data_IF_288789066389
#
_entry.id   IF_288789066389
#
_cell.length_a   1.000
_cell.length_b   1.000
_cell.length_c   1.000
_cell.angle_alpha   90.00
_cell.angle_beta   90.00
_cell.angle_gamma   90.00
#
_symmetry.space_group_name_H-M   'P 1'
#
loop_
_entity.id
_entity.type
_entity.pdbx_description
1 polymer ?
#
# COMPACT_ATOMS: atom_id res chain seq x y z
N UNK A 1 4.54 -19.76 -27.27
CA UNK A 1 5.40 -18.31 -26.66
C UNK A 1 5.60 -18.92 -25.64
N UNK A 2 7.43 -18.97 -25.31
CA UNK A 2 7.95 -19.75 -24.54
C UNK A 2 7.75 -18.92 -22.67
N UNK A 3 7.02 -19.16 -22.24
CA UNK A 3 7.23 -18.53 -20.62
C UNK A 3 8.59 -18.00 -20.64
N UNK A 4 8.92 -16.45 -20.11
CA UNK A 4 10.12 -16.33 -19.92
C UNK A 4 9.80 -16.61 -18.45
N UNK A 5 10.87 -17.67 -17.89
CA UNK A 5 11.15 -17.81 -16.50
C UNK A 5 12.26 -16.85 -16.07
N UNK A 6 11.90 -16.17 -15.80
CA UNK A 6 13.32 -15.32 -14.46
C UNK A 6 14.43 -15.88 -14.04
N UNK A 7 14.07 -16.97 -13.59
CA UNK A 7 15.10 -18.01 -12.82
C UNK A 7 16.12 -18.72 -13.90
N UNK A 8 15.61 -19.03 -14.99
CA UNK A 8 16.61 -19.73 -15.97
C UNK A 8 17.77 -19.34 -16.32
N UNK A 9 17.60 -17.42 -16.43
CA UNK A 9 18.26 -16.86 -17.60
C UNK A 9 19.65 -16.00 -16.51
N UNK A 10 19.66 -16.06 -14.91
CA UNK A 10 20.93 -15.26 -13.97
C UNK A 10 21.77 -15.92 -13.97
N UNK A 11 21.98 -17.06 -14.45
CA UNK A 11 23.30 -17.81 -14.27
C UNK A 11 24.19 -17.38 -15.41
N UNK A 12 25.46 -17.29 -14.42
CA UNK A 12 26.74 -16.39 -15.29
C UNK A 12 28.04 -16.86 -14.59
N UNK A 13 29.27 -15.95 -14.80
CA UNK A 13 30.34 -16.03 -14.11
C UNK A 13 30.91 -14.93 -13.41
N UNK A 14 29.81 -14.12 -12.63
CA UNK A 14 30.02 -13.09 -11.65
C UNK A 14 29.66 -13.37 -10.61
N UNK A 15 30.28 -13.56 -9.52
CA UNK A 15 29.90 -13.94 -8.21
C UNK A 15 29.35 -12.75 -7.62
N UNK A 16 28.12 -12.30 -6.76
CA UNK A 16 27.91 -11.58 -5.60
C UNK A 16 28.35 -11.47 -4.60
N UNK A 17 28.88 -10.54 -4.26
CA UNK A 17 28.94 -9.90 -3.24
C UNK A 17 28.23 -10.82 -1.61
N UNK A 18 27.20 -10.68 -1.68
CA UNK A 18 26.21 -11.08 -0.80
C UNK A 18 25.68 -12.17 -0.14
N UNK A 19 25.45 -13.06 -1.89
CA UNK A 19 24.92 -14.55 -1.77
C UNK A 19 25.81 -15.22 -1.96
N UNK A 20 27.53 -14.99 -2.62
CA UNK A 20 28.31 -15.95 -3.40
C UNK A 20 27.70 -16.74 -4.54
N UNK A 21 26.34 -16.12 -4.99
CA UNK A 21 25.53 -17.02 -6.23
C UNK A 21 27.04 -16.18 -7.37
N UNK A 22 26.60 -17.35 -8.79
CA UNK A 22 27.32 -16.43 -9.79
C UNK A 22 26.35 -16.24 -11.05
N UNK A 23 26.01 -14.96 -11.39
CA UNK A 23 25.12 -14.51 -12.05
C UNK A 23 25.42 -13.69 -13.31
N UNK A 24 24.53 -13.59 -14.03
CA UNK A 24 25.21 -12.58 -15.39
C UNK A 24 25.29 -11.71 -15.23
N UNK A 25 24.61 -10.80 -14.57
CA UNK A 25 24.43 -8.89 -14.15
C UNK A 25 24.86 -9.36 -12.79
N UNK A 26 25.47 -8.08 -12.22
CA UNK A 26 25.61 -7.79 -10.74
C UNK A 26 25.25 -6.35 -10.71
N UNK A 27 24.72 -5.73 -9.83
CA UNK A 27 24.23 -4.23 -9.63
C UNK A 27 24.71 -3.42 -8.45
N UNK A 28 25.45 -2.30 -8.64
CA UNK A 28 26.14 -1.18 -7.65
C UNK A 28 24.75 -1.05 -6.19
N UNK A 29 25.48 -1.14 -5.27
CA UNK A 29 24.92 -1.08 -4.39
C UNK A 29 25.87 -0.66 -3.18
N UNK A 30 25.37 0.50 -2.35
CA UNK A 30 25.86 1.29 -1.33
C UNK A 30 25.79 0.53 -0.16
N UNK A 31 26.54 -0.18 0.12
CA UNK A 31 25.96 -1.10 2.30
C UNK A 31 25.45 0.45 3.03
N UNK A 32 24.33 -0.25 3.43
CA UNK A 32 23.98 0.76 4.70
C UNK A 32 24.71 1.23 5.85
N UNK A 33 25.22 -0.05 6.59
CA UNK A 33 25.99 -0.29 7.57
C UNK A 33 27.41 -0.02 7.49
N UNK A 34 27.75 -0.61 6.63
CA UNK A 34 29.44 0.03 5.81
C UNK A 34 29.95 1.13 5.36
N UNK A 35 29.06 1.64 4.16
CA UNK A 35 28.95 2.37 3.20
C UNK A 35 30.06 2.26 2.31
N UNK A 36 30.33 1.24 2.34
CA UNK A 36 31.26 0.09 1.00
C UNK A 36 30.15 0.50 -0.17
N UNK A 37 30.49 0.17 -1.61
CA UNK A 37 30.32 0.17 -2.57
C UNK A 37 30.18 -1.71 -2.98
N UNK A 38 29.48 -2.33 -3.09
CA UNK A 38 29.35 -3.87 -3.37
C UNK A 38 28.54 -4.15 -4.40
N UNK A 39 29.17 -5.44 -4.79
CA UNK A 39 28.51 -5.56 -6.64
C UNK A 39 27.86 -7.04 -6.16
N UNK A 40 26.03 -6.42 -6.35
CA UNK A 40 25.42 -7.78 -5.76
C UNK A 40 24.22 -7.78 -6.67
N UNK A 41 23.82 -9.32 -6.85
CA UNK A 41 22.40 -9.65 -7.95
C UNK A 41 22.04 -9.41 -7.63
N UNK A 42 20.28 -9.02 -8.74
CA UNK A 42 19.55 -8.23 -8.55
C UNK A 42 18.55 -8.80 -7.62
N UNK A 43 18.40 -10.09 -6.94
CA UNK A 43 17.52 -10.87 -6.05
C UNK A 43 17.84 -10.36 -4.70
N UNK A 44 19.38 -10.03 -4.33
CA UNK A 44 19.92 -9.44 -3.15
C UNK A 44 19.56 -8.20 -3.24
N UNK A 45 19.78 -6.91 -4.07
CA UNK A 45 19.77 -5.81 -4.76
C UNK A 45 18.27 -5.48 -3.83
N UNK A 46 17.47 -6.17 -4.39
CA UNK A 46 16.28 -6.03 -4.10
C UNK A 46 15.92 -5.92 -2.89
N UNK A 47 16.36 -7.42 -1.88
CA UNK A 47 16.39 -7.42 -0.67
C UNK A 47 16.89 -6.17 0.18
N UNK A 48 18.00 -5.75 -0.66
CA UNK A 48 19.20 -4.99 0.43
C UNK A 48 18.26 -3.67 0.11
N UNK A 49 17.26 -2.95 -0.89
CA UNK A 49 16.74 -2.02 -1.11
C UNK A 49 15.34 -2.56 -1.07
N UNK A 50 14.86 -3.03 -0.08
CA UNK A 50 13.37 -3.25 0.41
C UNK A 50 12.40 -3.85 -0.04
N UNK A 51 12.74 -4.57 -1.55
CA UNK A 51 12.04 -4.85 -2.55
C UNK A 51 11.58 -4.49 -3.29
N UNK A 52 10.67 -3.86 -4.23
CA UNK A 52 9.84 -3.53 -5.47
C UNK A 52 8.54 -3.12 -4.32
N UNK A 53 7.90 -4.00 -3.89
CA UNK A 53 7.20 -4.01 -3.27
C UNK A 53 6.74 -2.88 -2.05
N UNK A 54 7.72 -3.06 -1.17
CA UNK A 54 8.09 -2.10 0.00
C UNK A 54 8.36 -0.62 -0.60
N UNK A 55 8.37 -0.24 -1.88
CA UNK A 55 8.37 1.13 -2.43
C UNK A 55 7.64 1.50 -2.68
N UNK A 56 7.00 1.13 -3.51
CA UNK A 56 5.70 2.01 -3.98
C UNK A 56 4.79 2.42 -2.91
N UNK A 57 4.93 1.47 -1.85
CA UNK A 57 4.05 1.65 -0.34
C UNK A 57 4.75 2.69 0.01
N UNK A 58 6.01 2.85 0.32
CA UNK A 58 6.71 3.85 0.68
C UNK A 58 6.87 5.26 0.51
N UNK A 59 6.57 5.16 -1.50
CA UNK A 59 6.68 6.19 -2.17
C UNK A 59 4.84 6.85 -2.26
N UNK A 60 4.08 6.09 -2.21
CA UNK A 60 2.68 6.76 -1.45
C UNK A 60 3.26 7.35 -0.46
N UNK A 61 3.19 6.97 0.62
CA UNK A 61 3.58 7.19 2.06
C UNK A 61 4.52 8.33 2.03
N UNK A 62 5.57 8.59 1.44
CA UNK A 62 6.43 9.98 0.89
C UNK A 62 5.64 11.22 0.65
N UNK A 63 4.70 10.85 -0.87
CA UNK A 63 4.22 11.56 -1.40
C UNK A 63 2.91 12.51 -0.59
N UNK A 64 2.59 11.83 0.41
CA UNK A 64 1.44 12.20 1.53
C UNK A 64 2.00 13.09 1.99
N UNK A 65 3.25 12.37 2.89
CA UNK A 65 3.70 13.11 3.64
C UNK A 65 4.72 14.01 3.35
N UNK A 66 4.76 14.98 2.43
CA UNK A 66 5.06 15.61 1.55
C UNK A 66 4.62 16.49 0.97
N UNK A 67 2.85 15.91 0.53
CA UNK A 67 1.68 16.59 0.53
C UNK A 67 1.01 17.38 1.76
N UNK A 68 -0.18 17.74 0.91
CA UNK A 68 -1.44 18.87 1.99
C UNK A 68 -1.49 18.06 3.79
N UNK A 69 -1.50 16.55 3.45
CA UNK A 69 -1.95 15.82 4.65
C UNK A 69 -0.76 15.89 5.49
N UNK A 70 0.59 15.93 5.15
CA UNK A 70 2.04 15.44 6.13
C UNK A 70 1.33 16.09 7.30
N UNK A 71 0.96 17.26 7.96
CA UNK A 71 1.01 17.14 9.25
C UNK A 71 -0.13 16.93 9.87
N UNK A 72 -1.16 16.07 9.45
CA UNK A 72 -2.41 15.10 9.63
C UNK A 72 -1.90 13.28 9.86
N UNK A 73 -0.97 13.29 9.63
CA UNK A 73 -0.02 12.14 9.54
C UNK A 73 -0.12 11.81 10.65
N UNK A 74 -0.92 10.80 11.62
CA UNK A 74 -0.62 10.36 12.77
C UNK A 74 0.29 9.26 12.84
N UNK A 75 0.04 7.90 12.00
CA UNK A 75 0.77 7.46 12.27
C UNK A 75 1.73 6.86 10.44
N UNK A 76 2.43 6.49 10.04
CA UNK A 76 3.55 5.87 9.28
C UNK A 76 3.78 4.60 9.53
N UNK A 77 3.25 3.52 9.19
CA UNK A 77 3.41 1.90 9.02
C UNK A 77 3.61 1.69 10.63
N UNK A 78 2.51 2.19 11.65
CA UNK A 78 3.08 1.84 12.93
C UNK A 78 1.81 0.66 13.27
N UNK A 79 2.25 -0.06 13.95
CA UNK A 79 1.04 -0.74 15.50
C UNK A 79 -0.06 0.09 15.57
N UNK A 80 -1.31 0.53 15.86
CA UNK A 80 -2.41 1.27 15.80
C UNK A 80 -2.20 1.21 17.88
N UNK A 81 -1.39 2.46 18.45
CA UNK A 81 -1.43 2.44 19.89
C UNK A 81 -3.39 2.18 20.30
N UNK A 82 -3.23 1.69 21.58
CA UNK A 82 -4.66 0.54 22.35
C UNK A 82 -4.59 -0.71 21.71
N UNK A 83 -4.36 -1.16 21.16
CA UNK A 83 -4.80 -2.96 20.76
C UNK A 83 -4.80 -3.63 21.59
N UNK A 84 -6.15 -4.18 22.49
CA UNK A 84 -6.12 -4.50 23.65
C UNK A 84 -5.94 -6.16 23.49
N UNK A 85 -5.83 -6.59 22.48
CA UNK A 85 -6.18 -7.89 22.27
C UNK A 85 -4.69 -8.13 20.90
N UNK A 86 -4.10 -7.83 21.27
CA UNK A 86 -2.61 -8.93 20.09
C UNK A 86 -2.74 -8.24 18.92
N UNK A 87 -3.54 -7.19 18.28
CA UNK A 87 -3.67 -7.27 17.11
C UNK A 87 -2.18 -6.09 16.32
N UNK A 88 -1.60 -7.08 15.97
CA UNK A 88 -0.21 -6.42 15.41
C UNK A 88 -0.22 -5.82 14.07
N UNK A 89 -1.98 -5.24 13.78
CA UNK A 89 -2.51 -4.45 12.33
C UNK A 89 -1.74 -3.43 12.23
N UNK A 90 -1.27 -3.12 11.33
CA UNK A 90 -0.51 -1.87 11.18
C UNK A 90 -0.93 -1.50 9.88
N UNK A 91 -2.00 0.14 9.38
CA UNK A 91 -2.33 0.55 8.55
C UNK A 91 -1.16 1.40 7.84
N UNK A 92 -0.99 1.11 6.67
CA UNK A 92 0.62 1.73 6.02
C UNK A 92 0.58 3.70 6.32
N UNK A 93 -0.81 4.00 6.30
CA UNK A 93 -0.87 5.42 6.40
C UNK A 93 -2.20 5.50 7.35
N UNK A 94 -2.11 6.18 8.37
CA UNK A 94 -2.99 6.96 9.15
C UNK A 94 -3.26 8.19 9.37
N UNK A 95 -3.98 8.96 8.39
CA UNK A 95 -4.32 10.27 8.46
C UNK A 95 -5.69 10.51 9.90
N UNK A 96 -5.10 11.24 10.85
CA UNK A 96 -6.39 11.92 11.59
C UNK A 96 -5.52 12.91 12.49
N UNK A 97 -6.70 14.43 12.11
CA UNK A 97 -6.82 15.20 12.74
C UNK A 97 -7.08 15.46 13.98
N UNK A 98 -8.60 14.78 14.39
CA UNK A 98 -9.26 14.82 15.61
C UNK A 98 -9.34 13.43 15.86
N UNK A 99 -10.52 13.18 16.93
CA UNK A 99 -10.50 12.06 17.57
C UNK A 99 -12.57 11.68 16.53
N UNK A 100 -12.33 12.37 15.65
CA UNK A 100 -13.89 12.24 14.93
C UNK A 100 -13.55 11.71 13.64
N UNK A 101 -12.82 11.79 13.16
CA UNK A 101 -12.17 11.65 11.98
C UNK A 101 -11.06 10.66 11.68
N UNK A 102 -11.10 9.38 10.77
CA UNK A 102 -9.71 8.35 10.99
C UNK A 102 -9.66 7.84 9.27
N UNK A 103 -8.81 8.60 8.15
CA UNK A 103 -8.62 8.04 7.63
C UNK A 103 -7.05 6.95 6.86
N UNK A 104 -7.46 5.45 6.86
CA UNK A 104 -6.09 4.63 6.49
C UNK A 104 -6.25 5.03 5.25
N UNK A 105 -5.16 4.61 4.48
CA UNK A 105 -4.38 4.15 3.48
C UNK A 105 -3.71 2.81 3.37
N UNK A 106 -4.05 1.79 2.31
CA UNK A 106 -3.66 0.98 2.32
C UNK A 106 -3.11 0.64 0.94
N UNK A 107 -1.64 0.16 0.72
CA UNK A 107 -1.25 -0.06 -0.75
C UNK A 107 -1.19 -1.50 -0.95
N UNK A 108 -2.65 -1.49 -2.01
CA UNK A 108 -2.69 -2.90 -2.24
C UNK A 108 -2.31 -3.09 -3.81
N UNK A 109 -1.18 -3.87 -3.76
CA UNK A 109 -0.18 -4.30 -4.62
C UNK A 109 -0.57 -5.13 -5.09
N UNK A 110 -1.13 -5.73 -6.40
CA UNK A 110 -1.73 -6.46 -7.14
C UNK A 110 -3.60 -6.62 -6.66
N UNK A 111 -4.13 -5.60 -6.03
CA UNK A 111 -5.24 -5.91 -5.75
C UNK A 111 -5.31 -6.73 -4.47
N UNK A 112 -3.99 -6.82 -3.93
CA UNK A 112 -4.34 -7.93 -2.97
C UNK A 112 -4.40 -9.29 -3.02
N UNK A 113 -5.02 -9.79 -3.96
CA UNK A 113 -5.84 -10.87 -5.03
C UNK A 113 -5.08 -12.21 -4.78
N UNK A 114 -4.27 -11.97 -3.66
CA UNK A 114 -3.30 -13.75 -2.80
C UNK A 114 -4.04 -13.41 -1.53
N UNK A 115 -4.60 -12.75 -1.19
CA UNK A 115 -5.16 -12.48 0.40
C UNK A 115 -6.49 -13.16 0.80
N UNK A 116 -6.89 -13.42 1.71
CA UNK A 116 -8.06 -14.16 2.23
C UNK A 116 -9.06 -12.92 2.16
N UNK A 117 -9.99 -12.53 1.52
CA UNK A 117 -11.29 -11.17 1.72
C UNK A 117 -11.43 -10.90 3.22
N UNK A 118 -11.67 -12.71 4.12
CA UNK A 118 -12.42 -12.62 5.10
C UNK A 118 -11.54 -12.14 6.41
N UNK A 119 -10.14 -12.29 6.18
CA UNK A 119 -9.36 -11.82 7.02
C UNK A 119 -8.81 -10.78 7.02
N UNK A 120 -9.04 -9.81 5.77
CA UNK A 120 -9.08 -8.10 5.22
C UNK A 120 -10.06 -7.86 5.89
N UNK A 121 -11.26 -7.95 5.70
CA UNK A 121 -12.51 -7.76 6.39
C UNK A 121 -12.54 -7.47 7.75
N UNK A 122 -12.28 -8.75 8.37
CA UNK A 122 -11.51 -8.87 10.12
C UNK A 122 -10.75 -7.56 10.21
N UNK A 123 -9.78 -7.47 9.58
CA UNK A 123 -8.44 -6.70 9.96
C UNK A 123 -8.95 -5.06 9.73
N UNK A 124 -10.15 -4.74 8.95
CA UNK A 124 -10.73 -3.18 8.53
C UNK A 124 -11.38 -3.16 10.04
N UNK A 125 -12.16 -3.95 10.87
CA UNK A 125 -13.13 -4.41 11.45
C UNK A 125 -12.54 -4.20 13.27
N UNK A 126 -11.30 -4.93 13.02
CA UNK A 126 -11.02 -4.72 14.47
C UNK A 126 -9.55 -3.41 14.25
N UNK A 127 -9.19 -2.58 13.54
CA UNK A 127 -8.59 -1.38 13.10
C UNK A 127 -9.80 -0.14 13.46
N UNK A 128 -10.70 -0.38 12.95
CA UNK A 128 -12.25 0.44 13.54
C UNK A 128 -12.50 0.51 15.20
N UNK A 129 -12.44 -0.85 15.34
CA UNK A 129 -12.64 -0.95 16.71
C UNK A 129 -11.66 0.11 17.74
N UNK A 130 -10.54 0.44 17.38
CA UNK A 130 -9.90 1.06 17.96
C UNK A 130 -10.03 2.42 18.04
N UNK A 131 -11.30 2.92 17.15
CA UNK A 131 -11.44 4.13 16.99
C UNK A 131 -13.19 4.50 17.26
N UNK A 132 -13.86 3.75 17.99
CA UNK A 132 -15.18 3.67 18.00
C UNK A 132 -15.89 4.73 17.97
N UNK A 133 -15.62 6.34 17.96
CA UNK A 133 -16.11 7.11 18.15
C UNK A 133 -15.57 8.20 17.10
N UNK A 134 -15.00 7.57 16.07
CA UNK A 134 -14.18 8.01 14.93
C UNK A 134 -15.50 7.29 13.92
N UNK A 135 -15.39 8.42 12.46
CA UNK A 135 -15.82 7.77 11.39
C UNK A 135 -14.74 7.75 10.72
N UNK A 136 -14.74 5.97 10.11
CA UNK A 136 -13.47 5.26 9.62
C UNK A 136 -13.67 5.15 8.27
N UNK A 137 -12.77 5.79 7.56
CA UNK A 137 -12.48 5.66 6.33
C UNK A 137 -11.41 5.21 5.72
N UNK A 138 -11.65 3.94 4.78
CA UNK A 138 -10.24 2.98 4.64
C UNK A 138 -10.49 3.50 2.98
N UNK A 139 -9.44 3.57 2.35
CA UNK A 139 -8.84 4.07 0.98
C UNK A 139 -7.83 2.86 0.97
N UNK A 140 -7.97 2.07 -0.32
CA UNK A 140 -7.11 0.55 -0.61
C UNK A 140 -6.96 1.41 -1.55
N UNK A 141 -5.46 1.65 -2.00
CA UNK A 141 -5.04 1.85 -3.25
C UNK A 141 -4.31 1.23 -4.24
N UNK A 142 -4.79 0.83 -5.45
CA UNK A 142 -4.03 -0.18 -5.82
C UNK A 142 -2.64 0.63 -6.48
N UNK A 143 -1.61 0.26 -7.04
CA UNK A 143 -0.56 1.26 -8.26
C UNK A 143 -0.64 0.51 -8.93
N UNK A 144 -0.74 -1.00 -9.36
CA UNK A 144 -0.81 -1.90 -10.64
C UNK A 144 -1.97 -1.35 -11.97
N UNK A 145 -1.55 -2.15 -12.77
CA UNK A 145 -2.80 -2.19 -13.44
C UNK A 145 -4.14 -2.79 -13.57
N UNK A 146 -4.77 -2.83 -13.71
CA UNK A 146 -6.27 -3.58 -13.45
C UNK A 146 -7.11 -3.47 -14.85
N UNK A 147 -8.33 -4.12 -14.48
CA UNK A 147 -9.03 -4.46 -15.45
C UNK A 147 -10.69 -4.04 -15.58
N UNK A 148 -11.27 -2.90 -16.74
CA UNK A 148 -12.59 -2.67 -16.42
C UNK A 148 -12.91 -3.40 -17.89
N UNK A 149 -14.39 -4.26 -18.00
CA UNK A 149 -14.75 -5.01 -19.10
C UNK A 149 -13.65 -5.84 -19.53
N UNK A 150 -12.68 -6.59 -19.02
CA UNK A 150 -11.40 -7.12 -19.56
C UNK A 150 -10.29 -6.39 -20.11
N UNK A 151 -10.75 -5.09 -20.27
CA UNK A 151 -9.94 -4.47 -20.93
C UNK A 151 -8.65 -3.60 -19.66
N UNK A 152 -7.49 -3.63 -20.02
CA UNK A 152 -6.11 -3.37 -19.22
C UNK A 152 -6.03 -1.97 -19.44
N UNK A 153 -6.16 -0.89 -17.90
CA UNK A 153 -6.14 -0.07 -17.55
C UNK A 153 -4.49 0.46 -17.04
N UNK A 154 -4.09 1.81 -17.84
CA UNK A 154 -2.75 1.92 -17.39
C UNK A 154 -2.73 3.70 -16.67
N UNK A 155 -3.28 3.73 -15.62
CA UNK A 155 -3.25 4.94 -15.46
C UNK A 155 -1.63 5.41 -14.73
N UNK A 156 -1.15 6.53 -15.34
CA UNK A 156 0.52 6.73 -14.81
C UNK A 156 0.29 6.83 -12.93
N UNK A 157 0.99 6.15 -12.09
CA UNK A 157 1.34 6.31 -10.79
C UNK A 157 1.19 7.46 -10.60
N UNK A 158 1.68 8.90 -10.92
CA UNK A 158 1.39 9.89 -10.42
C UNK A 158 0.14 10.79 -10.37
N UNK A 159 -0.89 10.62 -11.65
CA UNK A 159 -2.22 10.51 -11.53
C UNK A 159 -2.99 9.82 -10.60
N UNK A 160 -2.45 8.58 -10.49
CA UNK A 160 -2.79 7.95 -9.06
C UNK A 160 -2.82 8.21 -7.88
N UNK A 161 -1.44 9.24 -7.62
CA UNK A 161 -0.98 9.53 -6.37
C UNK A 161 -1.94 11.16 -6.42
N UNK A 162 -2.50 12.04 -7.13
CA UNK A 162 -2.86 13.20 -7.27
C UNK A 162 -4.04 13.00 -6.99
N UNK A 163 -5.17 11.55 -7.30
CA UNK A 163 -6.14 11.47 -7.29
C UNK A 163 -6.56 10.82 -5.85
N UNK A 164 -5.37 10.53 -5.54
CA UNK A 164 -5.69 9.74 -3.97
C UNK A 164 -5.62 10.78 -2.82
N UNK A 165 -4.46 11.93 -2.85
CA UNK A 165 -4.82 13.48 -2.41
C UNK A 165 -5.94 14.03 -2.28
N UNK A 166 -6.70 14.09 -3.94
CA UNK A 166 -8.47 14.50 -4.11
C UNK A 166 -9.20 13.82 -3.23
N UNK A 167 -9.05 12.69 -3.23
CA UNK A 167 -9.92 11.92 -2.38
C UNK A 167 -9.72 12.27 -1.20
N UNK A 168 -8.77 12.42 -0.09
CA UNK A 168 -8.74 12.66 0.83
C UNK A 168 -8.91 13.86 1.47
N UNK A 169 -9.05 14.87 0.28
CA UNK A 169 -9.18 16.34 0.75
C UNK A 169 -10.45 16.15 0.59
N UNK A 170 -11.37 15.25 -0.34
CA UNK A 170 -12.87 15.41 -0.48
C UNK A 170 -13.46 15.07 1.03
N UNK A 171 -12.82 13.75 1.29
CA UNK A 171 -13.68 13.13 2.51
C UNK A 171 -13.60 14.10 3.81
N UNK A 172 -12.48 14.27 3.56
CA UNK A 172 -12.26 15.38 4.83
C UNK A 172 -13.03 16.65 4.79
N UNK A 173 -13.27 17.39 3.26
CA UNK A 173 -14.16 18.63 3.62
C UNK A 173 -16.13 18.10 3.66
N UNK A 174 -16.11 16.82 3.32
CA UNK A 174 -17.35 16.25 3.34
C UNK A 174 -17.50 16.05 4.85
N UNK A 175 -16.69 15.47 5.88
CA UNK A 175 -17.12 14.87 7.18
C UNK A 175 -16.77 16.12 8.21
N UNK A 176 -15.72 16.75 7.60
CA UNK A 176 -15.54 18.01 9.30
C UNK A 176 -16.26 18.26 10.45
N UNK A 177 -17.59 18.80 9.53
CA UNK A 177 -18.58 19.11 10.51
C UNK A 177 -19.59 18.36 10.75
N UNK A 178 -19.65 16.93 10.43
CA UNK A 178 -20.78 15.84 10.92
C UNK A 178 -20.42 15.26 12.31
N UNK A 179 -21.28 15.34 12.69
CA UNK A 179 -21.53 14.43 14.07
C UNK A 179 -22.28 13.46 14.48
N UNK A 180 -22.85 12.93 13.09
CA UNK A 180 -23.51 11.35 12.87
C UNK A 180 -22.68 9.99 13.28
N UNK A 181 -23.59 9.66 13.56
CA UNK A 181 -22.70 8.14 14.20
C UNK A 181 -21.35 7.47 13.22
N UNK A 182 -20.89 6.93 14.41
CA UNK A 182 -19.66 6.24 13.65
C UNK A 182 -19.93 5.26 12.40
N UNK A 183 -19.12 5.35 11.27
CA UNK A 183 -19.62 4.64 10.29
C UNK A 183 -18.48 4.03 9.80
N UNK A 184 -17.98 2.73 8.89
CA UNK A 184 -17.30 2.87 8.35
C UNK A 184 -17.38 2.63 6.78
N UNK A 185 -16.63 3.24 5.79
CA UNK A 185 -16.63 3.13 4.59
C UNK A 185 -15.52 2.95 3.77
N UNK A 186 -15.41 2.01 2.59
CA UNK A 186 -14.67 1.57 2.03
C UNK A 186 -14.30 2.38 0.64
N UNK A 187 -13.21 2.82 0.20
CA UNK A 187 -13.01 3.14 -1.16
C UNK A 187 -11.61 2.21 -1.68
N UNK A 188 -12.24 1.89 -2.55
CA UNK A 188 -11.27 0.84 -3.77
C UNK A 188 -11.02 1.36 -4.72
N UNK A 189 -9.57 2.06 -5.10
CA UNK A 189 -8.89 2.88 -6.15
C UNK A 189 -8.30 2.34 -7.27
N UNK A 190 -8.72 2.31 -8.25
CA UNK A 190 -8.12 1.43 -9.31
C UNK A 190 -7.91 -0.12 -9.15
N UNK A 191 -9.05 -0.97 -8.92
CA UNK A 191 -9.64 -2.14 -8.84
C UNK A 191 -10.04 -2.87 -10.21
N UNK A 192 -9.94 -3.83 -10.14
CA UNK A 192 -10.45 -4.51 -11.41
C UNK A 192 -12.23 -5.01 -11.38
N UNK A 193 -12.94 -4.36 -11.83
CA UNK A 193 -14.72 -4.23 -11.94
C UNK A 193 -14.60 -5.73 -11.30
N UNK A 194 -14.19 -6.86 -11.55
CA UNK A 194 -14.20 -8.35 -10.92
C UNK A 194 -13.30 -8.46 -9.52
N UNK A 195 -12.90 -7.83 -8.62
CA UNK A 195 -11.60 -8.55 -8.03
C UNK A 195 -12.74 -8.94 -6.71
N UNK A 196 -12.54 -9.89 -6.44
CA UNK A 196 -12.96 -10.89 -5.47
C UNK A 196 -12.38 -10.00 -3.84
N UNK A 197 -12.00 -9.09 -3.82
CA UNK A 197 -11.79 -7.83 -2.73
C UNK A 197 -12.00 -6.96 -1.85
N UNK A 198 -13.43 -6.86 -2.97
CA UNK A 198 -14.72 -5.79 -2.23
C UNK A 198 -15.64 -6.39 -1.34
N UNK A 199 -15.16 -5.45 -0.03
CA UNK A 199 -15.46 -5.96 1.19
C UNK A 199 -17.67 -6.78 0.69
N UNK A 200 -17.58 -7.62 1.82
CA UNK A 200 -18.60 -7.61 1.47
C UNK A 200 -19.54 -6.95 3.40
N UNK A 201 -19.01 -6.85 3.98
CA UNK A 201 -19.22 -6.50 5.33
C UNK A 201 -19.68 -4.82 5.39
N UNK A 202 -18.99 -3.59 5.22
CA UNK A 202 -19.07 -2.56 4.95
C UNK A 202 -19.84 -1.83 3.51
N UNK A 203 -19.63 -0.29 3.48
CA UNK A 203 -20.13 0.46 2.78
C UNK A 203 -19.17 1.04 1.89
N UNK A 204 -19.24 0.78 0.54
CA UNK A 204 -17.52 0.58 -0.37
C UNK A 204 -18.72 1.42 -1.48
N UNK A 205 -17.34 2.14 -2.34
CA UNK A 205 -17.64 2.66 -3.57
C UNK A 205 -16.15 1.98 -4.36
N UNK A 206 -16.22 2.32 -5.55
CA UNK A 206 -15.38 1.84 -6.27
C UNK A 206 -14.75 3.28 -7.49
N UNK A 207 -13.25 3.45 -6.96
CA UNK A 207 -13.10 4.96 -7.87
C UNK A 207 -11.71 4.46 -9.19
N UNK A 208 -12.33 4.58 -10.64
CA UNK A 208 -11.27 4.14 -11.69
C UNK A 208 -10.86 5.67 -11.70
N UNK A 209 -10.54 7.08 -11.52
CA UNK A 209 -10.47 8.16 -12.22
C UNK A 209 -9.65 9.11 -11.87
#
# INVERSE_FOLDING_TARGET
MKQHISNVHDVGDKTCDYCAKNVFKLNNWEDIQTKENKKICRVCYNKASGGRNSRVEHDMAKFLMKGKFGPFISSLDKIVPHATCGSKYRPDVLIASSDKLCIFVECDEKQHSGYDKKCEDSRMSVISSEFPAARNFFIRWNPDNYRIENKCQRTPIKKRLENLENLIEKIISENQEKIDNPCMEVYYMYYSDDSDMFTENFNFEILDN
#
